data_IF_705686366359
#
_entry.id   IF_705686366359
#
_cell.length_a   1.000
_cell.length_b   1.000
_cell.length_c   1.000
_cell.angle_alpha   90.00
_cell.angle_beta   90.00
_cell.angle_gamma   90.00
#
_symmetry.space_group_name_H-M   'P 1'
#
loop_
_entity.id
_entity.type
_entity.pdbx_description
1 polymer ?
#
# COMPACT_ATOMS: atom_id res chain seq x y z
N UNK A 1 18.61 -45.86 -64.46
CA UNK A 1 17.73 -45.20 -63.80
C UNK A 1 17.75 -44.79 -62.09
N UNK A 2 19.13 -43.95 -61.68
CA UNK A 2 19.16 -42.27 -62.08
C UNK A 2 19.30 -42.59 -60.12
N UNK A 3 20.65 -43.09 -59.50
CA UNK A 3 21.79 -42.01 -59.30
C UNK A 3 22.02 -40.33 -58.88
N UNK A 4 22.56 -40.51 -57.98
CA UNK A 4 22.95 -38.78 -56.79
C UNK A 4 21.42 -37.97 -56.52
N UNK A 5 21.80 -37.37 -55.57
CA UNK A 5 23.53 -36.86 -53.93
C UNK A 5 22.76 -36.29 -53.25
N UNK A 6 23.47 -35.21 -52.30
CA UNK A 6 24.19 -35.41 -51.36
C UNK A 6 23.40 -34.94 -49.63
N UNK A 7 24.34 -35.17 -48.89
CA UNK A 7 24.38 -34.55 -47.70
C UNK A 7 23.67 -33.09 -47.48
N UNK A 8 23.18 -32.79 -46.61
CA UNK A 8 22.75 -31.46 -45.34
C UNK A 8 22.60 -32.19 -44.06
N UNK A 9 24.27 -31.82 -43.20
CA UNK A 9 24.10 -31.82 -42.01
C UNK A 9 24.18 -30.11 -41.67
N UNK A 10 22.74 -29.65 -41.56
CA UNK A 10 22.58 -28.47 -40.17
C UNK A 10 22.94 -29.14 -38.97
N UNK A 11 24.44 -28.94 -38.58
CA UNK A 11 24.64 -28.86 -37.36
C UNK A 11 24.27 -27.55 -36.78
N UNK A 12 23.23 -27.86 -36.17
CA UNK A 12 22.99 -26.94 -34.92
C UNK A 12 24.06 -26.20 -34.49
N UNK A 13 24.16 -25.07 -34.29
CA UNK A 13 24.82 -24.02 -33.49
C UNK A 13 24.74 -24.37 -31.83
N UNK A 14 25.98 -24.94 -31.81
CA UNK A 14 26.27 -25.69 -29.81
C UNK A 14 26.40 -24.57 -29.82
N UNK A 15 25.08 -23.77 -28.92
CA UNK A 15 25.33 -22.79 -27.96
C UNK A 15 26.31 -22.88 -27.04
N UNK A 16 27.52 -21.96 -26.53
CA UNK A 16 28.67 -22.58 -25.64
C UNK A 16 27.66 -22.69 -24.41
N UNK A 17 27.74 -23.05 -23.59
CA UNK A 17 27.10 -23.62 -22.44
C UNK A 17 27.04 -22.30 -21.65
N UNK A 18 26.49 -22.00 -20.89
CA UNK A 18 26.04 -20.37 -19.94
C UNK A 18 27.01 -20.71 -18.79
N UNK A 19 27.95 -19.84 -19.37
CA UNK A 19 29.52 -19.99 -18.07
C UNK A 19 28.07 -19.30 -16.91
N UNK A 20 27.76 -20.34 -16.31
CA UNK A 20 27.65 -20.50 -14.45
C UNK A 20 28.68 -19.65 -13.66
N UNK A 21 28.46 -18.71 -13.89
CA UNK A 21 29.55 -17.70 -13.18
C UNK A 21 28.97 -18.70 -11.59
N UNK A 22 30.36 -19.36 -11.34
CA UNK A 22 30.38 -20.03 -10.01
C UNK A 22 30.42 -19.41 -9.22
N UNK A 23 29.64 -18.28 -8.65
CA UNK A 23 29.71 -17.19 -7.34
C UNK A 23 30.24 -18.37 -5.93
N UNK A 24 31.34 -18.18 -5.63
CA UNK A 24 31.75 -19.20 -4.66
C UNK A 24 31.04 -18.64 -3.63
N UNK A 25 31.10 -19.44 -2.71
CA UNK A 25 30.32 -20.04 -0.98
C UNK A 25 30.81 -18.49 -0.01
N UNK A 26 31.18 -17.56 -0.81
CA UNK A 26 31.31 -16.47 0.39
C UNK A 26 30.47 -15.43 0.10
N UNK A 27 29.15 -15.69 0.13
CA UNK A 27 27.54 -14.64 0.65
C UNK A 27 26.50 -15.54 1.31
N UNK A 28 27.15 -15.86 2.29
CA UNK A 28 26.38 -17.08 3.58
C UNK A 28 25.39 -15.90 3.96
N UNK A 29 25.19 -14.86 4.01
CA UNK A 29 24.62 -13.75 4.15
C UNK A 29 23.49 -14.05 3.50
N UNK A 30 23.22 -13.90 1.84
CA UNK A 30 22.95 -13.52 1.28
C UNK A 30 21.94 -14.88 1.05
N UNK A 31 22.40 -15.95 1.28
CA UNK A 31 22.14 -17.54 1.14
C UNK A 31 21.05 -17.25 2.20
N UNK A 32 21.39 -17.01 3.36
CA UNK A 32 20.44 -17.50 4.33
C UNK A 32 19.46 -16.45 4.42
N UNK A 33 19.19 -15.12 3.71
CA UNK A 33 18.19 -14.04 3.72
C UNK A 33 17.49 -15.22 2.65
N UNK A 34 17.70 -15.20 1.49
CA UNK A 34 17.11 -16.27 0.35
C UNK A 34 16.33 -16.87 0.88
N UNK A 35 17.07 -17.99 1.79
CA UNK A 35 16.52 -18.92 1.88
C UNK A 35 14.90 -18.39 3.52
N UNK A 36 15.51 -17.45 4.24
CA UNK A 36 14.43 -16.61 4.64
C UNK A 36 13.09 -16.23 3.91
N UNK A 37 13.68 -15.56 3.04
CA UNK A 37 12.46 -15.06 2.08
C UNK A 37 12.17 -16.00 1.57
N UNK A 38 12.24 -16.81 0.55
CA UNK A 38 11.76 -17.93 0.43
C UNK A 38 10.78 -19.25 1.29
N UNK A 39 11.15 -19.39 2.29
CA UNK A 39 10.53 -19.72 3.78
C UNK A 39 8.95 -19.01 3.71
N UNK A 40 9.23 -17.31 4.02
CA UNK A 40 8.22 -16.57 4.03
C UNK A 40 7.06 -16.69 2.84
N UNK A 41 7.72 -16.65 1.29
CA UNK A 41 6.81 -16.94 0.04
C UNK A 41 6.50 -18.10 0.25
N UNK A 42 6.32 -19.09 0.53
CA UNK A 42 5.76 -20.90 1.15
C UNK A 42 4.92 -20.65 2.30
N UNK A 43 5.09 -19.81 2.77
CA UNK A 43 4.56 -19.47 4.29
C UNK A 43 2.74 -19.27 4.21
N UNK A 44 1.99 -19.71 5.23
CA UNK A 44 0.35 -19.48 5.13
C UNK A 44 0.47 -18.29 5.59
N UNK A 45 1.30 -18.03 6.19
CA UNK A 45 1.21 -16.38 6.38
C UNK A 45 0.64 -15.50 5.36
N UNK A 46 1.41 -15.39 4.03
CA UNK A 46 0.88 -14.78 2.78
C UNK A 46 -0.80 -15.14 2.73
N UNK A 47 -0.77 -15.98 2.50
CA UNK A 47 -2.50 -16.07 1.99
C UNK A 47 -3.35 -15.43 3.66
N UNK A 48 -2.35 -15.89 4.52
CA UNK A 48 -3.75 -15.21 5.85
C UNK A 48 -3.89 -13.78 5.53
N UNK A 49 -2.92 -12.98 4.85
CA UNK A 49 -2.64 -11.77 5.34
C UNK A 49 -3.94 -11.02 4.36
N UNK A 50 -3.42 -11.66 2.92
CA UNK A 50 -4.20 -11.61 1.98
C UNK A 50 -5.96 -11.61 2.33
N UNK A 51 -6.42 -12.59 2.53
CA UNK A 51 -7.84 -13.22 3.12
C UNK A 51 -8.00 -12.29 4.44
N UNK A 52 -7.29 -11.31 4.87
CA UNK A 52 -8.12 -10.56 5.72
C UNK A 52 -8.11 -9.04 5.24
N UNK A 53 -7.96 -8.80 4.10
CA UNK A 53 -7.85 -7.60 3.23
C UNK A 53 -9.25 -7.30 3.49
N UNK A 54 -10.10 -7.86 2.87
CA UNK A 54 -11.88 -7.87 3.31
C UNK A 54 -12.40 -7.52 4.64
N UNK A 55 -11.62 -8.15 5.65
CA UNK A 55 -11.51 -7.59 7.17
C UNK A 55 -11.54 -6.25 7.47
N UNK A 56 -10.15 -5.15 6.68
CA UNK A 56 -9.79 -3.65 7.21
C UNK A 56 -10.66 -3.34 6.35
N UNK A 57 -11.34 -3.90 4.83
CA UNK A 57 -12.53 -2.84 3.90
C UNK A 57 -13.71 -2.84 5.39
N UNK A 58 -14.02 -4.14 5.57
CA UNK A 58 -15.21 -4.05 6.75
C UNK A 58 -15.01 -2.69 7.60
N UNK A 59 -13.59 -3.09 8.35
CA UNK A 59 -13.48 -2.21 9.64
C UNK A 59 -13.63 -0.91 9.60
N UNK A 60 -12.97 -0.55 8.21
CA UNK A 60 -13.44 0.87 7.41
C UNK A 60 -14.42 1.35 7.36
N UNK A 61 -15.68 0.25 6.63
CA UNK A 61 -16.74 0.92 6.49
C UNK A 61 -17.84 1.16 7.76
N UNK A 62 -17.50 0.21 8.91
CA UNK A 62 -18.19 0.03 9.97
C UNK A 62 -17.77 1.01 10.53
N UNK A 63 -16.38 1.35 10.75
CA UNK A 63 -15.45 2.92 11.60
C UNK A 63 -16.05 3.53 10.99
N UNK A 64 -16.38 4.02 9.68
CA UNK A 64 -17.12 5.08 9.51
C UNK A 64 -18.63 5.80 9.95
N UNK A 65 -19.08 4.22 10.09
CA UNK A 65 -20.59 4.50 10.55
C UNK A 65 -20.23 5.01 12.25
N UNK A 66 -19.04 4.33 12.95
CA UNK A 66 -19.20 4.59 14.13
C UNK A 66 -18.67 5.86 14.23
N UNK A 67 -17.98 6.65 13.23
CA UNK A 67 -17.08 7.98 13.87
C UNK A 67 -18.74 9.20 13.33
N UNK A 68 -19.22 8.52 12.44
CA UNK A 68 -20.56 9.56 12.62
C UNK A 68 -21.46 9.53 13.17
N UNK A 69 -21.41 8.52 13.94
CA UNK A 69 -22.72 8.94 15.26
C UNK A 69 -21.73 9.23 16.56
N UNK A 70 -20.22 9.11 16.64
CA UNK A 70 -19.80 9.52 17.75
C UNK A 70 -19.47 11.18 17.84
N UNK A 71 -19.61 11.41 16.06
CA UNK A 71 -19.46 12.94 15.49
C UNK A 71 -20.93 13.51 16.13
N UNK A 72 -22.16 13.11 16.04
CA UNK A 72 -23.12 13.30 16.37
C UNK A 72 -23.07 13.27 17.53
N UNK A 73 -22.91 12.62 18.47
CA UNK A 73 -23.06 12.29 20.30
C UNK A 73 -21.68 13.55 20.88
N UNK A 74 -20.67 13.13 19.85
CA UNK A 74 -19.76 14.66 20.51
C UNK A 74 -20.30 16.22 20.08
N UNK A 75 -21.24 16.28 19.49
CA UNK A 75 -21.91 17.78 19.14
C UNK A 75 -23.19 17.87 20.10
N UNK A 76 -23.65 16.84 20.78
CA UNK A 76 -24.12 17.03 22.25
C UNK A 76 -23.46 17.32 23.24
N UNK A 77 -22.71 15.98 23.13
CA UNK A 77 -22.02 15.60 24.67
C UNK A 77 -21.03 17.64 24.89
N UNK A 78 -20.13 17.96 24.17
CA UNK A 78 -19.15 18.95 24.25
C UNK A 78 -20.09 20.20 24.53
N UNK A 79 -20.83 20.57 24.02
CA UNK A 79 -21.54 22.04 24.56
C UNK A 79 -22.16 21.77 25.94
N UNK A 80 -22.51 20.57 26.63
CA UNK A 80 -23.00 20.51 27.96
C UNK A 80 -21.82 20.28 28.77
N UNK A 81 -20.44 19.85 28.53
CA UNK A 81 -19.52 20.21 28.99
C UNK A 81 -18.78 21.79 29.31
N UNK A 82 -18.82 21.82 28.04
CA UNK A 82 -18.17 23.49 28.05
C UNK A 82 -18.72 24.54 27.64
N UNK A 83 -18.69 25.40 29.00
CA UNK A 83 -20.05 26.80 28.62
C UNK A 83 -20.29 27.58 27.04
N UNK A 84 -18.45 27.62 27.58
CA UNK A 84 -17.98 28.06 26.01
C UNK A 84 -18.14 27.92 24.85
N UNK A 85 -18.74 27.17 24.67
CA UNK A 85 -18.91 25.92 23.21
C UNK A 85 -20.65 26.60 22.60
N UNK A 86 -20.67 27.19 21.69
CA UNK A 86 -22.11 27.73 21.65
C UNK A 86 -22.79 26.19 20.95
N UNK A 87 -24.00 25.76 21.61
CA UNK A 87 -24.71 24.26 21.69
C UNK A 87 -25.43 24.46 20.34
N UNK A 88 -25.78 25.89 19.61
CA UNK A 88 -26.27 25.90 18.17
C UNK A 88 -25.60 25.85 17.31
N UNK A 89 -24.26 26.17 16.57
CA UNK A 89 -23.66 25.81 16.17
C UNK A 89 -22.91 24.34 16.04
N UNK A 90 -22.42 24.06 17.52
CA UNK A 90 -22.00 22.96 17.35
C UNK A 90 -22.70 21.46 16.64
N UNK A 91 -23.96 21.80 17.30
CA UNK A 91 -25.44 20.66 16.87
C UNK A 91 -25.25 20.47 15.09
N UNK A 92 -25.49 21.92 14.78
CA UNK A 92 -25.44 22.10 13.01
C UNK A 92 -23.87 21.34 12.81
N UNK A 93 -22.49 21.46 12.90
CA UNK A 93 -21.62 20.83 12.56
C UNK A 93 -21.35 19.70 13.09
N UNK A 94 -22.07 19.05 13.82
CA UNK A 94 -22.17 17.68 13.93
C UNK A 94 -23.43 16.89 13.07
N UNK A 95 -24.23 17.88 12.73
CA UNK A 95 -25.03 17.32 11.40
C UNK A 95 -24.16 17.00 10.31
N UNK A 96 -23.27 17.93 10.06
CA UNK A 96 -22.92 18.72 8.48
C UNK A 96 -22.12 17.36 8.30
N UNK A 97 -20.96 17.09 10.03
CA UNK A 97 -20.31 16.26 9.93
C UNK A 97 -21.13 14.47 9.82
N UNK A 98 -21.86 14.15 10.34
CA UNK A 98 -22.73 13.08 10.11
C UNK A 98 -22.97 13.17 8.82
N UNK A 99 -23.53 13.95 8.20
CA UNK A 99 -24.00 14.60 6.41
C UNK A 99 -22.35 13.79 5.22
N UNK A 100 -21.41 14.27 5.73
CA UNK A 100 -19.70 14.36 4.68
C UNK A 100 -20.31 13.16 5.38
N UNK A 101 -19.80 12.33 6.34
CA UNK A 101 -19.65 10.76 6.35
C UNK A 101 -20.43 9.99 5.32
N UNK A 102 -21.27 10.23 5.54
CA UNK A 102 -22.59 9.36 4.92
C UNK A 102 -21.52 9.22 3.28
N UNK A 103 -21.58 10.24 2.68
CA UNK A 103 -21.50 10.80 1.52
C UNK A 103 -19.86 10.23 1.42
N UNK A 104 -18.86 10.04 2.28
CA UNK A 104 -17.51 9.49 2.10
C UNK A 104 -17.67 8.08 2.21
N UNK A 105 -18.54 7.67 3.16
CA UNK A 105 -18.86 6.12 2.72
C UNK A 105 -19.53 5.73 1.62
N UNK A 106 -20.21 6.59 0.92
CA UNK A 106 -20.40 6.02 -0.53
C UNK A 106 -19.28 6.39 -1.15
N UNK A 107 -18.68 7.43 -1.29
CA UNK A 107 -17.41 7.50 -2.31
C UNK A 107 -16.59 6.15 -1.69
N UNK A 108 -15.86 5.72 -0.91
CA UNK A 108 -15.25 4.78 -0.25
C UNK A 108 -15.42 3.33 -0.80
N UNK A 109 -16.89 2.53 -0.95
CA UNK A 109 -17.93 2.32 -1.17
C UNK A 109 -17.42 1.93 -2.58
N UNK A 110 -17.46 2.83 -3.23
CA UNK A 110 -17.77 2.87 -5.27
C UNK A 110 -16.04 2.50 -5.67
N UNK A 111 -14.97 2.95 -4.98
CA UNK A 111 -13.59 3.27 -5.16
C UNK A 111 -12.78 2.04 -4.57
N UNK A 112 -13.53 1.10 -3.33
CA UNK A 112 -12.40 0.26 -3.42
C UNK A 112 -12.91 -0.54 -4.12
N UNK A 113 -14.28 -1.12 -4.82
CA UNK A 113 -13.90 -2.08 -5.72
C UNK A 113 -12.84 -1.90 -7.11
N UNK A 114 -13.21 -0.70 -7.40
CA UNK A 114 -12.28 0.03 -8.21
C UNK A 114 -10.66 -0.52 -8.45
N UNK A 115 -10.31 -0.15 -7.43
CA UNK A 115 -8.68 -0.39 -7.18
C UNK A 115 -8.18 -1.82 -7.47
N UNK A 116 -9.20 -2.90 -7.04
CA UNK A 116 -8.90 -4.17 -7.78
C UNK A 116 -8.57 -4.07 -9.15
N UNK A 117 -9.91 -3.83 -9.70
CA UNK A 117 -10.64 -3.98 -11.13
C UNK A 117 -8.83 -3.38 -11.78
N UNK A 118 -8.52 -1.60 -11.48
CA UNK A 118 -7.70 -1.07 -12.29
C UNK A 118 -6.05 -2.06 -11.82
N UNK A 119 -5.91 -2.41 -11.00
CA UNK A 119 -4.64 -3.06 -10.94
C UNK A 119 -4.39 -4.59 -11.92
N UNK A 120 -5.75 -5.10 -11.81
CA UNK A 120 -5.55 -6.46 -13.00
C UNK A 120 -6.04 -5.99 -14.33
N UNK A 121 -6.48 -4.76 -14.51
CA UNK A 121 -6.70 -4.44 -16.17
C UNK A 121 -5.19 -4.25 -16.66
N UNK A 122 -4.25 -3.49 -15.81
CA UNK A 122 -2.54 -3.15 -16.21
C UNK A 122 -1.46 -3.84 -15.45
N UNK A 123 -1.25 -5.20 -16.61
CA UNK A 123 0.09 -6.16 -16.57
C UNK A 123 0.75 -5.21 -16.55
N UNK A 124 2.30 -5.13 -15.50
CA UNK A 124 3.21 -4.74 -15.55
C UNK A 124 4.39 -5.92 -15.37
N UNK A 125 5.74 -5.31 -15.93
CA UNK A 125 6.58 -6.36 -15.51
C UNK A 125 8.18 -5.58 -15.39
N UNK A 126 8.43 -6.35 -14.39
CA UNK A 126 9.90 -6.13 -13.06
C UNK A 126 10.42 -7.08 -13.25
N UNK A 127 11.88 -6.92 -12.84
CA UNK A 127 12.90 -7.95 -12.80
C UNK A 127 12.82 -8.61 -10.72
N UNK A 128 12.98 -9.72 -10.93
CA UNK A 128 12.81 -10.10 -9.52
C UNK A 128 13.51 -9.72 -8.47
N UNK A 129 14.82 -9.62 -8.75
CA UNK A 129 15.93 -9.26 -7.64
C UNK A 129 15.25 -8.01 -6.93
N UNK A 130 15.09 -6.94 -7.49
CA UNK A 130 15.08 -5.68 -6.91
C UNK A 130 13.54 -5.88 -6.08
N UNK A 131 12.67 -6.97 -6.28
CA UNK A 131 11.51 -6.91 -5.33
C UNK A 131 11.92 -7.28 -4.17
N UNK A 132 13.18 -8.81 -4.24
CA UNK A 132 13.23 -9.33 -2.87
C UNK A 132 14.09 -8.65 -1.81
N UNK A 133 14.96 -7.23 -2.28
CA UNK A 133 15.35 -6.46 -1.67
C UNK A 133 14.43 -5.61 -1.23
N UNK A 134 13.39 -4.99 -1.86
CA UNK A 134 12.74 -3.90 -1.37
C UNK A 134 11.87 -5.10 -0.34
N UNK A 135 11.21 -5.85 -0.51
CA UNK A 135 10.58 -6.72 0.00
C UNK A 135 11.43 -6.88 2.13
N UNK A 136 12.91 -6.96 1.63
CA UNK A 136 13.72 -6.84 2.92
C UNK A 136 14.02 -6.03 3.50
N UNK A 137 13.95 -4.82 3.10
CA UNK A 137 13.73 -3.55 3.26
C UNK A 137 12.74 -2.80 4.28
N UNK A 138 11.74 -3.31 3.47
CA UNK A 138 10.18 -2.95 3.85
C UNK A 138 10.16 -3.66 5.12
N UNK A 139 10.03 -5.03 5.46
CA UNK A 139 10.10 -5.65 6.43
C UNK A 139 11.12 -5.18 7.50
N UNK A 140 12.28 -5.16 7.32
CA UNK A 140 13.32 -4.20 8.74
C UNK A 140 12.63 -3.02 9.21
N UNK A 141 12.09 -2.35 8.02
CA UNK A 141 11.58 -0.82 8.33
C UNK A 141 10.42 -0.78 9.14
N UNK A 142 9.55 -1.79 9.04
CA UNK A 142 8.21 -2.52 9.74
C UNK A 142 8.69 -2.74 11.51
N UNK A 143 9.99 -3.67 11.42
CA UNK A 143 10.16 -3.63 12.90
C UNK A 143 11.15 -2.42 13.60
N UNK A 144 11.49 -1.91 12.73
CA UNK A 144 12.41 -0.11 13.24
C UNK A 144 11.45 0.28 13.44
N UNK A 145 9.89 0.77 12.69
CA UNK A 145 8.60 1.35 13.18
C UNK A 145 8.09 0.66 14.73
N UNK A 146 8.18 -0.33 14.74
CA UNK A 146 8.02 -0.89 16.36
C UNK A 146 8.53 -0.53 17.55
N UNK A 147 9.88 -0.72 17.26
CA UNK A 147 10.87 -0.28 17.79
C UNK A 147 10.83 1.06 18.46
N UNK A 148 11.07 2.23 17.59
CA UNK A 148 10.68 3.67 18.07
C UNK A 148 9.55 3.84 18.35
N UNK A 149 8.15 2.75 17.99
CA UNK A 149 6.99 3.54 18.46
C UNK A 149 6.84 3.33 20.49
N UNK A 150 7.82 2.12 20.74
CA UNK A 150 7.80 1.27 21.81
C UNK A 150 8.80 2.72 22.65
N UNK A 151 10.01 3.19 22.33
CA UNK A 151 10.82 4.29 22.66
C UNK A 151 9.90 5.60 22.90
N UNK A 152 8.69 5.97 21.88
CA UNK A 152 8.39 6.94 22.07
C UNK A 152 7.35 7.12 22.58
N UNK A 153 6.62 5.90 22.86
CA UNK A 153 5.35 5.34 24.21
C UNK A 153 5.64 6.08 25.41
N UNK A 154 7.01 4.87 25.73
CA UNK A 154 7.80 5.17 27.15
C UNK A 154 8.49 6.85 27.17
N UNK A 155 8.58 7.65 26.28
CA UNK A 155 9.22 9.31 26.02
C UNK A 155 7.36 9.62 26.64
N UNK A 156 6.76 9.71 25.88
CA UNK A 156 5.80 10.51 25.86
C UNK A 156 4.46 9.89 26.62
N UNK A 157 4.50 8.70 27.05
CA UNK A 157 3.56 8.03 27.71
C UNK A 157 2.14 8.10 27.07
N UNK A 158 2.05 8.45 25.69
CA UNK A 158 1.26 8.06 24.69
C UNK A 158 0.52 7.59 24.02
N UNK A 159 0.06 6.58 24.64
CA UNK A 159 -0.93 5.31 23.91
C UNK A 159 -0.99 5.47 22.19
N UNK A 160 -1.36 6.35 21.87
CA UNK A 160 -1.64 6.96 20.25
C UNK A 160 -0.59 6.82 19.44
N UNK A 161 0.62 7.25 20.54
CA UNK A 161 2.00 7.04 19.38
C UNK A 161 2.18 5.85 19.41
N UNK A 162 2.33 4.64 20.39
CA UNK A 162 2.40 3.26 19.64
C UNK A 162 1.16 2.63 19.08
N UNK A 163 -0.13 3.07 18.95
CA UNK A 163 -1.04 2.71 18.21
C UNK A 163 -0.89 3.11 16.88
N UNK A 164 0.22 4.34 16.30
CA UNK A 164 0.27 4.54 15.05
C UNK A 164 1.70 4.08 14.51
N UNK A 165 2.50 3.61 15.49
CA UNK A 165 3.83 2.50 14.95
C UNK A 165 3.30 1.57 14.69
N UNK A 166 1.96 0.46 15.36
CA UNK A 166 1.75 -0.22 15.00
C UNK A 166 0.70 -0.89 14.15
N UNK A 167 0.23 0.65 13.31
CA UNK A 167 -0.18 0.16 12.09
C UNK A 167 0.81 0.51 11.31
N UNK A 168 1.81 1.82 11.13
CA UNK A 168 2.70 1.31 10.29
C UNK A 168 3.47 -0.24 9.63
N UNK A 169 3.64 -0.61 11.13
CA UNK A 169 4.25 -2.02 10.80
C UNK A 169 3.59 -3.19 10.43
N UNK A 170 2.32 -2.95 10.27
CA UNK A 170 1.60 -3.88 9.87
C UNK A 170 1.26 -3.54 8.72
N UNK A 171 1.24 -2.29 8.05
CA UNK A 171 1.13 -1.53 6.62
C UNK A 171 2.68 -1.88 5.74
N UNK A 172 4.08 -1.53 6.39
CA UNK A 172 5.57 -2.49 6.45
C UNK A 172 5.17 -3.79 5.42
N UNK A 173 4.72 -4.80 6.55
CA UNK A 173 4.89 -6.10 6.43
C UNK A 173 3.60 -6.53 5.19
N UNK A 174 2.78 -6.56 5.41
CA UNK A 174 1.63 -6.14 4.14
C UNK A 174 2.06 -5.95 2.83
N UNK A 175 3.00 -4.86 2.58
CA UNK A 175 3.78 -4.17 1.62
C UNK A 175 5.02 -5.42 1.18
N UNK A 176 5.73 -5.75 2.03
CA UNK A 176 6.59 -6.85 1.99
C UNK A 176 5.94 -8.06 1.74
N UNK A 177 5.29 -8.67 2.34
CA UNK A 177 4.51 -9.73 1.87
C UNK A 177 3.87 -9.18 0.30
N UNK A 178 3.28 -8.45 -0.41
CA UNK A 178 2.73 -8.19 -1.49
C UNK A 178 4.20 -8.20 -2.86
N UNK A 179 5.30 -7.57 -2.19
CA UNK A 179 6.73 -7.77 -3.26
C UNK A 179 7.04 -9.30 -3.22
N UNK A 180 7.02 -10.27 -1.99
CA UNK A 180 7.37 -11.30 -2.08
C UNK A 180 6.21 -12.48 -2.98
N UNK A 181 5.62 -11.77 -3.43
CA UNK A 181 4.39 -12.73 -4.65
C UNK A 181 3.46 -11.51 -5.63
N UNK A 182 4.14 -11.39 -6.62
CA UNK A 182 4.15 -9.61 -7.35
C UNK A 182 2.87 -10.23 -8.48
N UNK A 183 2.56 -11.74 -8.58
CA UNK A 183 1.59 -12.31 -9.24
C UNK A 183 0.44 -11.59 -8.41
N UNK A 184 0.14 -11.03 -7.43
CA UNK A 184 -0.81 -10.24 -6.89
C UNK A 184 -1.49 -9.10 -7.65
N UNK A 185 -0.24 -8.24 -8.09
CA UNK A 185 -0.09 -6.96 -8.58
C UNK A 185 -0.18 -6.74 -10.04
N UNK A 186 -0.37 -8.23 -10.59
CA UNK A 186 -0.54 -7.96 -11.97
C UNK A 186 1.26 -8.07 -12.36
N UNK A 187 2.19 -8.28 -11.61
CA UNK A 187 3.41 -8.52 -11.97
C UNK A 187 3.72 -9.57 -12.41
N UNK A 188 4.56 -9.47 -13.86
CA UNK A 188 5.34 -10.83 -14.33
C UNK A 188 6.65 -10.50 -14.09
N UNK A 189 8.02 -11.25 -13.94
CA UNK A 189 9.12 -11.52 -13.81
C UNK A 189 9.74 -11.58 -15.08
N UNK A 190 10.39 -11.21 -15.88
CA UNK A 190 11.29 -11.62 -16.85
C UNK A 190 12.42 -11.28 -17.14
N UNK A 191 13.16 -11.54 -17.23
CA UNK A 191 14.65 -11.71 -17.31
C UNK A 191 15.49 -10.88 -18.41
N UNK A 192 16.25 -10.29 -18.05
CA UNK A 192 17.07 -8.54 -18.81
C UNK A 192 16.21 -8.35 -19.16
N UNK A 193 16.43 -6.63 -19.11
CA UNK A 193 15.72 -5.54 -19.71
C UNK A 193 16.79 -4.24 -20.15
N UNK A 194 16.55 -3.55 -20.67
CA UNK A 194 17.20 -2.21 -20.67
C UNK A 194 16.93 -1.58 -18.96
N UNK A 195 18.17 -0.96 -18.55
CA UNK A 195 18.02 -0.01 -17.52
C UNK A 195 16.34 1.04 -17.23
N UNK A 196 16.03 1.79 -18.52
CA UNK A 196 15.11 2.57 -18.91
C UNK A 196 13.79 1.57 -18.54
N UNK A 197 13.98 0.66 -19.09
CA UNK A 197 12.22 -0.24 -18.61
C UNK A 197 12.53 -1.22 -17.43
N UNK A 198 13.99 -1.45 -16.74
CA UNK A 198 13.63 -1.70 -15.67
C UNK A 198 13.46 -0.68 -14.36
N UNK A 199 13.48 0.25 -14.78
CA UNK A 199 13.02 1.92 -13.94
C UNK A 199 11.44 1.85 -13.91
N UNK A 200 10.85 1.88 -15.39
CA UNK A 200 9.56 1.98 -15.46
C UNK A 200 8.89 0.62 -15.25
N UNK A 201 9.40 -0.14 -14.90
CA UNK A 201 8.74 -1.67 -13.86
C UNK A 201 8.79 -0.94 -12.80
N UNK A 202 9.96 -0.69 -11.96
CA UNK A 202 9.83 -0.65 -10.50
C UNK A 202 9.00 0.98 -10.35
N UNK A 203 8.62 1.58 -11.25
CA UNK A 203 7.70 2.65 -11.16
C UNK A 203 6.22 2.29 -10.84
N UNK A 204 6.12 1.69 -11.86
CA UNK A 204 4.58 0.90 -12.09
C UNK A 204 4.43 -0.20 -10.91
N UNK A 205 5.40 -0.59 -10.77
CA UNK A 205 5.02 -1.38 -9.07
C UNK A 205 4.71 -1.02 -8.12
N UNK A 206 5.96 0.22 -7.71
CA UNK A 206 5.79 1.25 -6.79
C UNK A 206 4.00 1.91 -6.51
N UNK A 207 3.36 2.62 -7.49
CA UNK A 207 2.56 3.07 -8.02
C UNK A 207 1.30 2.13 -7.38
N UNK A 208 1.28 0.60 -8.16
CA UNK A 208 0.31 -0.17 -7.88
C UNK A 208 0.54 -0.60 -6.42
N UNK A 209 1.91 -1.05 -5.63
CA UNK A 209 2.04 -1.27 -4.20
C UNK A 209 1.01 -0.80 -3.60
N UNK A 210 1.29 1.05 -4.05
CA UNK A 210 0.38 2.07 -2.92
C UNK A 210 -0.78 2.05 -2.71
N UNK A 211 -1.88 1.67 -4.19
CA UNK A 211 -2.51 1.58 -4.66
C UNK A 211 -3.61 -0.05 -3.90
N UNK A 212 -2.68 -0.69 -3.97
CA UNK A 212 -3.04 -2.15 -3.00
C UNK A 212 -2.86 -2.12 -1.57
N UNK A 213 -1.79 -1.11 -0.93
CA UNK A 213 -2.14 -0.71 0.37
C UNK A 213 -3.60 -0.07 0.83
N UNK A 214 -4.00 0.88 -0.04
CA UNK A 214 -5.15 1.67 0.52
C UNK A 214 -6.38 1.23 1.05
N UNK A 215 -6.87 -0.50 0.78
CA UNK A 215 -7.66 -0.99 1.36
C UNK A 215 -7.76 -1.17 3.16
N UNK A 216 -6.14 -1.22 3.10
CA UNK A 216 -5.62 -1.92 4.39
C UNK A 216 -5.54 -0.49 5.41
N UNK A 217 -4.87 0.78 4.66
CA UNK A 217 -4.91 1.91 5.55
C UNK A 217 -6.04 2.14 5.76
N UNK A 218 -7.16 2.10 4.66
CA UNK A 218 -8.18 3.23 5.03
C UNK A 218 -8.73 2.12 6.03
N UNK A 219 -8.78 1.05 6.30
CA UNK A 219 -9.25 0.12 7.18
C UNK A 219 -8.62 0.38 8.78
N UNK A 220 -7.16 0.28 8.74
CA UNK A 220 -6.45 1.19 9.73
C UNK A 220 -6.76 2.46 11.04
N UNK A 221 -6.63 3.00 9.67
CA UNK A 221 -7.07 4.59 9.46
C UNK A 221 -8.34 5.18 10.10
N UNK A 222 -9.24 4.67 10.12
CA UNK A 222 -10.87 4.47 10.36
C UNK A 222 -10.61 4.39 11.84
N UNK A 223 -9.99 2.93 11.79
CA UNK A 223 -9.86 2.51 13.47
C UNK A 223 -9.11 3.40 14.37
N UNK A 224 -8.00 4.15 13.62
CA UNK A 224 -7.32 5.22 14.49
C UNK A 224 -8.16 5.98 14.64
N UNK A 225 -8.90 6.75 13.82
CA UNK A 225 -10.14 7.75 13.78
C UNK A 225 -10.90 7.29 15.07
N UNK A 226 -11.65 6.58 14.68
CA UNK A 226 -12.50 5.96 16.03
C UNK A 226 -12.28 6.43 17.20
N UNK A 227 -10.67 5.53 17.48
CA UNK A 227 -10.05 5.51 19.05
C UNK A 227 -9.93 6.92 19.29
N UNK A 228 -9.58 8.39 18.11
CA UNK A 228 -9.37 9.45 18.63
C UNK A 228 -10.85 10.20 18.95
N UNK A 229 -11.67 9.85 18.19
CA UNK A 229 -12.95 9.89 18.21
C UNK A 229 -13.61 9.83 19.83
N UNK A 230 -13.32 8.75 20.40
CA UNK A 230 -13.81 8.32 21.63
C UNK A 230 -12.91 9.13 22.67
N UNK A 231 -11.29 9.15 22.18
CA UNK A 231 -10.19 9.96 23.40
C UNK A 231 -11.04 11.57 23.52
N UNK A 232 -11.43 11.76 22.25
CA UNK A 232 -12.46 13.26 22.23
C UNK A 232 -13.37 13.58 23.34
N UNK A 233 -13.75 12.64 23.18
CA UNK A 233 -15.28 12.26 23.97
C UNK A 233 -15.16 12.43 25.20
N UNK A 234 -14.02 11.18 26.25
CA UNK A 234 -13.91 11.17 27.25
C UNK A 234 -12.49 12.59 27.63
N UNK A 235 -11.60 12.70 26.98
CA UNK A 235 -10.90 13.52 27.82
C UNK A 235 -11.67 14.94 28.31
N UNK A 236 -11.02 15.40 28.87
CA UNK A 236 -11.11 17.22 29.70
C UNK A 236 -10.21 17.66 29.42
N UNK A 237 -10.66 18.79 28.36
CA UNK A 237 -10.01 19.61 28.02
C UNK A 237 -9.69 21.23 28.84
N UNK A 238 -8.32 21.40 29.32
CA UNK A 238 -8.27 23.01 30.45
C UNK A 238 -8.59 24.18 29.35
N UNK A 239 -8.32 23.82 28.38
CA UNK A 239 -8.39 24.96 27.54
C UNK A 239 -8.72 24.99 25.73
N UNK A 240 -9.21 25.95 25.37
CA UNK A 240 -10.30 25.99 24.10
C UNK A 240 -9.18 25.32 22.79
N UNK A 241 -7.54 25.32 22.79
CA UNK A 241 -6.71 25.35 21.88
C UNK A 241 -6.65 23.65 21.71
N UNK A 242 -6.49 23.29 22.91
CA UNK A 242 -6.31 22.01 23.66
C UNK A 242 -7.54 20.69 22.65
N UNK A 243 -8.36 21.17 23.11
CA UNK A 243 -9.56 20.65 22.61
C UNK A 243 -9.84 20.90 20.75
N UNK A 244 -9.28 21.81 19.90
CA UNK A 244 -9.62 22.28 18.60
C UNK A 244 -7.81 21.30 18.66
N UNK A 245 -6.89 21.23 19.10
CA UNK A 245 -5.83 20.18 18.50
C UNK A 245 -6.17 18.47 17.95
N UNK A 246 -6.62 18.10 19.64
CA UNK A 246 -7.28 17.02 18.84
C UNK A 246 -8.69 16.61 18.38
N UNK A 247 -9.24 17.75 17.72
CA UNK A 247 -10.58 17.29 16.91
C UNK A 247 -9.95 17.82 15.98
N UNK A 248 -9.11 18.58 15.80
CA UNK A 248 -8.09 18.58 14.52
C UNK A 248 -7.58 17.46 13.77
N UNK A 249 -6.94 16.45 14.74
CA UNK A 249 -5.97 15.46 14.42
C UNK A 249 -6.93 14.76 14.10
N UNK A 250 -8.53 14.40 15.22
CA UNK A 250 -9.39 13.36 14.63
C UNK A 250 -10.01 13.68 13.34
N UNK A 251 -10.10 15.27 13.28
CA UNK A 251 -10.52 15.24 11.42
C UNK A 251 -10.05 14.88 10.65
N UNK A 252 -8.47 15.27 10.63
CA UNK A 252 -7.55 14.87 9.59
C UNK A 252 -7.45 13.26 9.57
N UNK A 253 -6.91 12.67 10.58
CA UNK A 253 -7.13 10.99 10.43
C UNK A 253 -8.68 10.37 9.68
N UNK A 254 -10.10 10.63 10.04
CA UNK A 254 -10.81 10.27 9.27
C UNK A 254 -11.08 10.82 7.72
N UNK A 255 -10.99 12.29 7.41
CA UNK A 255 -10.77 12.79 6.30
C UNK A 255 -9.46 11.95 5.22
N UNK A 256 -8.80 11.74 5.71
CA UNK A 256 -7.36 11.65 5.19
C UNK A 256 -7.61 9.66 4.69
N UNK A 257 -8.20 8.99 5.73
CA UNK A 257 -8.07 7.92 5.38
C UNK A 257 -9.24 7.32 4.62
N UNK A 258 -10.92 8.34 4.82
CA UNK A 258 -12.22 8.30 4.25
C UNK A 258 -11.89 8.61 2.43
N UNK A 259 -11.07 10.20 2.26
CA UNK A 259 -10.62 10.25 1.17
C UNK A 259 -9.79 9.30 0.37
N UNK A 260 -8.75 8.17 1.26
CA UNK A 260 -7.42 8.05 0.55
C UNK A 260 -8.27 6.66 -1.07
N UNK A 261 -9.15 6.25 -1.09
CA UNK A 261 -9.64 5.60 -2.10
C UNK A 261 -9.77 5.50 -3.21
N UNK A 262 -10.50 7.13 -2.72
CA UNK A 262 -10.79 8.41 -4.22
C UNK A 262 -9.41 8.84 -4.87
N UNK A 263 -8.38 9.51 -4.13
CA UNK A 263 -7.40 9.99 -4.26
C UNK A 263 -6.16 9.33 -4.60
N UNK A 264 -6.26 7.69 -4.04
CA UNK A 264 -5.59 7.00 -4.78
C UNK A 264 -5.97 6.45 -5.90
N UNK A 265 -6.48 6.60 -6.13
CA UNK A 265 -7.20 6.16 -7.57
C UNK A 265 -6.95 6.46 -8.42
N UNK A 266 -7.09 8.35 -8.36
CA UNK A 266 -6.94 9.20 -9.38
C UNK A 266 -5.41 9.91 -9.22
N UNK A 267 -4.63 9.36 -8.49
CA UNK A 267 -3.30 9.42 -8.07
C UNK A 267 -2.65 8.72 -9.35
N UNK A 268 -3.27 7.42 -8.90
CA UNK A 268 -3.17 6.20 -9.86
C UNK A 268 -3.29 6.26 -11.31
N UNK A 269 -4.19 6.98 -11.52
CA UNK A 269 -4.57 6.73 -13.46
C UNK A 269 -3.42 7.84 -13.52
N UNK A 270 -3.16 9.07 -12.87
CA UNK A 270 -2.36 9.91 -13.14
C UNK A 270 -0.78 9.55 -13.22
N UNK A 271 -0.21 8.79 -12.36
CA UNK A 271 1.01 8.29 -12.51
C UNK A 271 1.40 7.59 -13.75
N UNK A 272 0.25 6.68 -13.65
CA UNK A 272 0.06 5.78 -14.78
C UNK A 272 -0.10 6.37 -16.44
N UNK A 273 -0.57 7.41 -16.35
CA UNK A 273 -0.09 8.04 -17.69
C UNK A 273 1.09 8.20 -17.94
N UNK A 274 1.82 9.19 -16.82
CA UNK A 274 3.14 9.65 -17.20
C UNK A 274 4.35 8.45 -17.21
N UNK A 275 3.79 7.26 -16.58
CA UNK A 275 4.56 5.54 -17.15
C UNK A 275 4.19 5.94 -18.41
N UNK A 276 3.01 5.81 -18.83
CA UNK A 276 2.47 5.34 -20.63
C UNK A 276 3.14 6.30 -21.32
N UNK A 277 3.44 7.72 -20.89
CA UNK A 277 4.12 8.38 -21.77
C UNK A 277 5.12 8.19 -21.62
N UNK A 278 6.37 8.20 -20.38
CA UNK A 278 7.58 7.93 -20.85
C UNK A 278 8.22 6.34 -21.57
N UNK A 279 7.25 5.66 -21.33
CA UNK A 279 7.29 4.07 -22.16
C UNK A 279 7.37 4.46 -23.68
N UNK A 280 5.96 5.45 -24.33
CA UNK A 280 6.04 5.96 -25.40
C UNK A 280 7.50 6.72 -25.82
N UNK A 281 7.72 6.80 -25.08
CA UNK A 281 9.41 7.72 -25.33
C UNK A 281 10.20 7.01 -25.68
N UNK A 282 10.47 6.02 -25.46
CA UNK A 282 11.38 4.94 -24.86
C UNK A 282 11.52 3.81 -25.94
N UNK A 283 9.91 3.72 -26.18
CA UNK A 283 9.48 2.56 -27.14
C UNK A 283 9.30 3.55 -28.58
N UNK A 284 10.57 3.86 -29.76
CA UNK A 284 10.74 3.08 -31.03
C UNK A 284 11.88 3.00 -31.12
N UNK A 285 13.11 2.14 -30.58
CA UNK A 285 13.88 2.01 -31.51
C UNK A 285 14.41 0.57 -31.91
N UNK A 286 13.27 -0.40 -31.45
CA UNK A 286 13.62 -1.89 -32.08
C UNK A 286 13.23 -2.03 -33.34
N UNK A 287 12.33 -1.69 -34.14
CA UNK A 287 11.21 -2.00 -35.52
C UNK A 287 11.78 -1.42 -36.37
N UNK A 288 13.18 -0.67 -36.71
CA UNK A 288 13.86 -0.64 -37.86
C UNK A 288 14.95 -0.76 -38.03
N UNK A 289 15.22 -1.65 -37.70
CA UNK A 289 16.61 -2.63 -38.04
C UNK A 289 16.12 -4.08 -38.37
N UNK A 290 14.80 -4.33 -38.53
CA UNK A 290 14.30 -5.62 -38.76
C UNK A 290 13.58 -5.53 -40.32
N UNK A 291 13.77 -4.69 -41.23
CA UNK A 291 13.31 -4.30 -42.42
C UNK A 291 14.25 -4.89 -43.44
N UNK A 292 14.24 -6.05 -43.92
CA UNK A 292 15.30 -6.39 -44.88
C UNK A 292 14.66 -5.75 -46.04
#
# INVERSE_FOLDING_TARGET
MNDNDPKNHEQQPVRPPIRTIHIPDENFTAVFIDQGLNQLRGSRYCDLLEAKESWFVSLGMYGLYGVSVLGLLAAVVLPLRYDWLPGGYTLLGGLAWFLATIVLHYIAWKFLPCIHHIIRATPTRVSSPILDVFALVTALGGIGCLVWGIVLWVKTSSFSTFLFAVCLAVLSEYAALLSLRPSHLNIHTDGSRSAGQEFLGFLSYSVKLNLRLIPVTFGLGLFLGLAFMINLLFSRYDYVGALLTDFGLTLAAVLYASLLPLSGYLIFLFWHFLIDLGSAILGPQKQAEDTP
#
